data_IF_617654792366
#
_entry.id   IF_617654792366
#
_cell.length_a   1.000
_cell.length_b   1.000
_cell.length_c   1.000
_cell.angle_alpha   90.00
_cell.angle_beta   90.00
_cell.angle_gamma   90.00
#
_symmetry.space_group_name_H-M   'P 1'
#
loop_
_entity.id
_entity.type
_entity.pdbx_description
1 polymer ?
#
# COMPACT_ATOMS: atom_id res chain seq x y z
N UNK A 1 17.77 -6.30 -20.64
CA UNK A 1 17.64 -4.96 -20.45
C UNK A 1 17.22 -5.46 -18.75
N UNK A 2 17.65 -4.42 -18.12
CA UNK A 2 17.38 -4.47 -16.58
C UNK A 2 16.42 -2.96 -16.86
N UNK A 3 15.74 -3.11 -15.59
CA UNK A 3 14.79 -2.12 -15.10
C UNK A 3 14.31 -2.54 -13.96
N UNK A 4 14.39 -1.13 -13.25
CA UNK A 4 14.23 -0.95 -11.78
C UNK A 4 12.91 -0.72 -11.58
N UNK A 5 12.04 -1.39 -10.56
CA UNK A 5 10.85 -1.46 -9.98
C UNK A 5 10.66 -1.27 -8.60
N UNK A 6 10.73 0.29 -8.12
CA UNK A 6 10.62 0.41 -6.77
C UNK A 6 9.46 1.41 -5.88
N UNK A 7 8.78 0.77 -4.89
CA UNK A 7 7.95 1.32 -4.06
C UNK A 7 8.16 1.54 -2.86
N UNK A 8 8.66 2.80 -2.29
CA UNK A 8 8.15 3.28 -0.91
C UNK A 8 7.14 3.76 -0.55
N UNK A 9 6.30 3.69 0.81
CA UNK A 9 5.32 4.42 1.13
C UNK A 9 5.20 4.45 2.60
N UNK A 10 4.85 5.60 3.15
CA UNK A 10 4.95 5.92 4.76
C UNK A 10 3.29 6.16 4.59
N UNK A 11 2.85 6.02 5.57
CA UNK A 11 1.74 6.46 6.21
C UNK A 11 0.85 5.85 7.07
N UNK A 12 -0.71 5.99 7.26
CA UNK A 12 -1.25 5.72 8.37
C UNK A 12 -2.29 4.07 7.54
N UNK A 13 -2.29 3.07 8.30
CA UNK A 13 -3.26 1.88 8.13
C UNK A 13 -5.24 2.30 8.45
N UNK A 14 -5.57 2.29 6.70
CA UNK A 14 -6.75 2.86 6.82
C UNK A 14 -8.16 1.69 7.71
N UNK A 15 -7.66 0.70 7.42
CA UNK A 15 -8.54 -0.42 8.93
C UNK A 15 -7.54 -1.30 8.86
N UNK A 16 -7.58 -2.39 9.77
CA UNK A 16 -7.12 -3.58 10.24
C UNK A 16 -6.47 -4.24 9.04
N UNK A 17 -5.52 -4.65 8.97
CA UNK A 17 -5.24 -5.56 7.54
C UNK A 17 -6.02 -6.97 7.61
N UNK A 18 -6.42 -7.42 6.92
CA UNK A 18 -7.19 -8.47 5.98
C UNK A 18 -6.37 -10.17 5.72
N UNK A 19 -6.21 -10.87 6.43
CA UNK A 19 -5.34 -11.74 6.20
C UNK A 19 -6.62 -12.89 5.37
N UNK A 20 -6.14 -13.58 4.40
CA UNK A 20 -6.82 -14.39 3.51
C UNK A 20 -6.01 -15.54 2.89
N UNK A 21 -6.60 -17.02 2.47
CA UNK A 21 -5.69 -17.95 2.36
C UNK A 21 -6.36 -18.17 0.88
N UNK A 22 -5.60 -18.92 0.00
CA UNK A 22 -5.91 -19.35 -1.31
C UNK A 22 -6.33 -20.61 -1.41
N UNK A 23 -7.26 -21.05 -2.37
CA UNK A 23 -7.93 -21.74 -2.12
C UNK A 23 -6.75 -23.28 -2.79
N UNK A 24 -5.96 -23.01 -3.70
CA UNK A 24 -5.23 -23.80 -4.14
C UNK A 24 -3.95 -24.26 -3.36
N UNK A 25 -3.58 -23.69 -2.47
CA UNK A 25 -2.43 -23.97 -1.75
C UNK A 25 -2.07 -23.27 -0.64
N UNK A 26 -3.39 -22.88 -0.35
CA UNK A 26 -3.54 -22.19 1.24
C UNK A 26 -2.06 -21.16 1.59
N UNK A 27 -1.91 -20.73 0.59
CA UNK A 27 -1.36 -19.32 0.54
C UNK A 27 -1.54 -18.31 1.47
N UNK A 28 -0.93 -17.62 2.14
CA UNK A 28 -1.34 -17.12 2.96
C UNK A 28 -0.95 -15.02 2.43
N UNK A 29 -2.62 -14.73 2.11
CA UNK A 29 -2.45 -13.00 1.39
C UNK A 29 -2.78 -11.85 2.60
N UNK A 30 -1.97 -11.14 2.77
CA UNK A 30 -2.38 -10.31 3.43
C UNK A 30 -2.59 -8.94 2.70
N UNK A 31 -3.98 -7.97 2.69
CA UNK A 31 -4.37 -6.76 2.30
C UNK A 31 -4.31 -5.82 3.15
N UNK A 32 -3.28 -4.76 3.27
CA UNK A 32 -2.82 -3.33 3.85
C UNK A 32 -3.82 -2.47 2.91
N UNK A 33 -4.52 -1.50 3.46
CA UNK A 33 -4.86 -0.07 2.97
C UNK A 33 -4.15 1.01 3.88
N UNK A 34 -3.15 1.49 3.07
CA UNK A 34 -2.20 2.99 3.73
C UNK A 34 -3.08 3.78 3.03
N UNK A 35 -3.39 4.79 3.94
CA UNK A 35 -3.94 6.37 3.81
C UNK A 35 -2.23 7.06 3.44
N UNK A 36 -2.02 7.96 2.65
CA UNK A 36 -0.31 8.93 2.56
C UNK A 36 -0.96 10.02 2.35
N UNK A 37 -0.60 11.03 2.65
CA UNK A 37 -1.13 12.32 2.59
C UNK A 37 0.32 12.97 2.14
N UNK A 38 -0.17 13.99 1.21
CA UNK A 38 0.51 14.97 0.76
C UNK A 38 0.44 16.44 1.03
N UNK A 39 0.79 17.67 1.49
CA UNK A 39 0.88 18.91 1.61
C UNK A 39 1.33 19.58 0.53
N UNK A 40 0.77 19.94 -0.50
CA UNK A 40 1.24 21.39 -0.97
C UNK A 40 0.69 22.35 -1.20
N UNK A 41 0.96 23.69 -1.18
CA UNK A 41 0.71 24.64 -1.53
C UNK A 41 0.59 25.39 -2.54
N UNK A 42 -0.77 25.60 -2.98
CA UNK A 42 -1.38 26.28 -4.23
C UNK A 42 -1.18 27.35 -4.39
N UNK A 43 -1.90 27.88 -5.72
CA UNK A 43 -0.97 29.20 -6.39
C UNK A 43 -1.94 30.30 -5.82
N UNK A 44 -2.78 30.37 -5.13
CA UNK A 44 -3.14 30.98 -4.04
C UNK A 44 -2.97 30.94 -2.24
N UNK A 45 -2.46 30.12 -1.90
CA UNK A 45 -2.02 30.32 -0.50
C UNK A 45 -2.62 28.17 -0.19
#
# INVERSE_FOLDING_TARGET
MASINKVILIGNLGRDPETRYTADNNTAICHIVIATSRRYKDSQG
#
